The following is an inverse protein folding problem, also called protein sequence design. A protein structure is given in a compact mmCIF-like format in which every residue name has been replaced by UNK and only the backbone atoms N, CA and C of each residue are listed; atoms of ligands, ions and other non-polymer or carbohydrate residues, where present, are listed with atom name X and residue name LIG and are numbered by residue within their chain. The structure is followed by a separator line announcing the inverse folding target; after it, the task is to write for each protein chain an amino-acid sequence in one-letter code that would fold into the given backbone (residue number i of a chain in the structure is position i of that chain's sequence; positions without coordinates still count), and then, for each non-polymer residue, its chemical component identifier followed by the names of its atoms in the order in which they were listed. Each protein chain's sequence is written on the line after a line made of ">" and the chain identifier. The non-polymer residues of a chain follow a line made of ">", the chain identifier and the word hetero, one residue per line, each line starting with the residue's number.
data_IF_354783340126
#
_entry.id   IF_354783340126
#
_cell.length_a   1.000
_cell.length_b   1.000
_cell.length_c   1.000
_cell.angle_alpha   90.00
_cell.angle_beta   90.00
_cell.angle_gamma   90.00
#
_symmetry.space_group_name_H-M   'P 1'
#
loop_
_entity.id
_entity.type
_entity.pdbx_description
1 polymer ?
#
# COMPACT_ATOMS: atom_id res chain seq x y z
N UNK A 1 15.32 -7.10 14.73
CA UNK A 1 14.78 -7.28 15.22
C UNK A 1 13.79 -8.20 14.29
N UNK A 2 13.99 -9.28 14.56
CA UNK A 2 13.38 -10.66 13.75
C UNK A 2 13.01 -11.91 14.62
N UNK A 3 12.55 -11.11 15.83
CA UNK A 3 12.08 -12.70 16.76
C UNK A 3 10.85 -12.78 17.42
N UNK A 4 10.02 -11.64 17.27
CA UNK A 4 8.80 -11.74 17.96
C UNK A 4 7.21 -12.24 17.00
N UNK A 5 8.07 -12.93 15.95
CA UNK A 5 6.45 -13.71 15.59
C UNK A 5 6.29 -15.18 15.14
N UNK A 6 7.38 -15.75 16.20
CA UNK A 6 7.09 -17.46 16.39
C UNK A 6 6.63 -17.75 17.49
N UNK A 7 6.11 -16.58 18.13
CA UNK A 7 5.21 -17.49 19.13
C UNK A 7 3.65 -17.08 19.17
N UNK A 8 2.61 -17.86 18.68
CA UNK A 8 1.22 -17.49 18.55
C UNK A 8 0.78 -16.65 19.83
N UNK A 9 0.95 -15.53 19.93
CA UNK A 9 0.36 -14.21 21.00
C UNK A 9 -0.66 -14.78 21.60
N UNK A 10 -1.18 -14.33 22.99
CA UNK A 10 -2.47 -15.32 23.35
C UNK A 10 -3.34 -15.72 22.70
N UNK A 11 -4.29 -16.18 22.86
CA UNK A 11 -5.10 -16.54 21.76
C UNK A 11 -6.19 -15.71 21.42
N UNK A 12 -6.38 -14.42 22.54
CA UNK A 12 -7.01 -13.53 22.19
C UNK A 12 -7.14 -12.06 21.42
N UNK A 13 -5.61 -12.51 21.01
CA UNK A 13 -4.71 -11.52 20.03
C UNK A 13 -4.58 -11.86 18.74
N UNK A 14 -4.88 -12.89 18.75
CA UNK A 14 -4.49 -13.71 17.43
C UNK A 14 -5.50 -12.76 15.80
N UNK A 15 -6.82 -12.81 16.35
CA UNK A 15 -7.20 -11.59 15.28
C UNK A 15 -6.86 -10.27 15.24
N UNK A 16 -6.68 -9.60 16.17
CA UNK A 16 -5.77 -7.93 15.95
C UNK A 16 -5.33 -7.74 14.76
N UNK A 17 -4.73 -8.73 13.81
CA UNK A 17 -4.20 -8.50 12.92
C UNK A 17 -5.36 -8.17 11.41
N UNK A 18 -6.22 -9.22 11.97
CA UNK A 18 -7.41 -9.09 10.85
C UNK A 18 -8.01 -8.59 11.67
N UNK A 19 -8.73 -7.56 12.08
CA UNK A 19 -9.69 -6.75 12.45
C UNK A 19 -8.57 -5.12 11.93
N UNK A 20 -7.48 -5.22 12.38
CA UNK A 20 -7.11 -3.90 11.66
C UNK A 20 -6.93 -4.05 10.38
N UNK A 21 -6.53 -4.74 9.51
CA UNK A 21 -6.84 -4.88 7.86
C UNK A 21 -8.31 -4.66 7.18
N UNK A 22 -9.49 -5.51 8.62
CA UNK A 22 -10.30 -5.39 7.99
C UNK A 22 -11.05 -3.29 8.47
N UNK A 23 -10.25 -2.90 9.43
CA UNK A 23 -10.58 -1.66 9.93
C UNK A 23 -9.89 -0.77 8.52
N UNK A 24 -8.77 -1.21 8.08
CA UNK A 24 -8.22 -0.37 6.54
C UNK A 24 -9.35 -0.17 5.96
N UNK A 25 -9.74 -1.64 5.56
CA UNK A 25 -10.87 -1.26 4.63
C UNK A 25 -12.23 -1.18 4.30
N UNK A 26 -12.75 -1.03 5.40
CA UNK A 26 -13.91 -0.25 6.05
C UNK A 26 -14.95 0.62 5.06
N UNK A 27 -14.14 1.78 4.67
CA UNK A 27 -14.47 2.96 3.92
C UNK A 27 -13.79 3.08 2.68
N UNK A 28 -12.89 1.58 2.30
CA UNK A 28 -12.62 1.90 0.97
C UNK A 28 -13.49 1.47 -0.27
N UNK A 29 -13.81 2.17 -0.89
CA UNK A 29 -14.87 1.97 -2.05
C UNK A 29 -14.10 1.59 -3.55
N UNK A 30 -14.60 0.11 -4.49
CA UNK A 30 -13.96 0.21 -5.35
C UNK A 30 -15.31 0.22 -6.51
N UNK A 31 -14.85 0.64 -7.53
CA UNK A 31 -15.49 1.38 -8.08
C UNK A 31 -15.79 0.60 -9.56
N UNK A 32 -16.33 -1.06 -9.34
CA UNK A 32 -16.82 -1.88 -10.23
C UNK A 32 -17.64 -2.85 -9.60
N UNK A 33 -17.97 -3.46 -10.38
CA UNK A 33 -19.64 -4.59 -10.22
C UNK A 33 -18.80 -5.61 -9.98
N UNK A 34 -19.24 -6.34 -8.62
CA UNK A 34 -19.29 -7.77 -8.40
C UNK A 34 -19.66 -8.91 -9.09
N UNK A 35 -18.86 -10.07 -9.49
CA UNK A 35 -19.84 -10.68 -10.78
C UNK A 35 -20.29 -11.30 -10.33
N UNK A 36 -20.73 -11.77 -8.82
CA UNK A 36 -21.09 -12.43 -8.01
C UNK A 36 -22.51 -12.07 -7.60
N UNK A 37 -22.62 -10.84 -7.46
CA UNK A 37 -23.67 -10.33 -7.01
C UNK A 37 -24.37 -9.29 -8.00
N UNK A 38 -23.18 -8.73 -8.42
CA UNK A 38 -24.11 -7.50 -9.07
C UNK A 38 -24.13 -6.47 -8.52
N UNK A 39 -23.79 -6.06 -7.47
CA UNK A 39 -23.33 -4.98 -6.66
C UNK A 39 -22.17 -3.88 -7.57
N UNK A 40 -22.70 -2.93 -7.50
CA UNK A 40 -21.14 -1.76 -8.08
C UNK A 40 -21.17 -1.25 -6.74
N UNK A 41 -19.51 -0.53 -6.98
CA UNK A 41 -19.35 0.66 -6.41
C UNK A 41 -19.55 -0.56 -4.87
N UNK A 42 -18.67 -1.43 -3.96
CA UNK A 42 -18.42 -2.05 -3.05
C UNK A 42 -17.62 -2.15 -2.40
N UNK A 43 -17.59 -1.81 -0.91
CA UNK A 43 -16.85 -1.26 -0.20
C UNK A 43 -15.95 -2.92 0.69
N UNK A 44 -15.17 -2.19 1.43
CA UNK A 44 -14.34 -3.13 1.83
C UNK A 44 -12.81 -4.01 0.91
N UNK A 45 -12.65 -5.24 1.31
CA UNK A 45 -11.77 -6.19 0.48
C UNK A 45 -12.55 -6.12 -0.52
N UNK A 46 -11.86 -6.66 -1.90
CA UNK A 46 -11.96 -6.86 -3.18
C UNK A 46 -11.45 -7.94 -3.54
N UNK A 47 -11.65 -9.51 -4.24
CA UNK A 47 -11.39 -10.33 -4.65
C UNK A 47 -10.65 -10.47 -5.93
N UNK A 48 -10.02 -10.68 -6.66
CA UNK A 48 -9.68 -11.28 -7.76
C UNK A 48 -9.52 -12.26 -8.63
N UNK A 49 -10.37 -13.45 -8.50
CA UNK A 49 -9.98 -14.40 -9.17
C UNK A 49 -8.49 -14.69 -10.33
N UNK A 50 -8.04 -15.89 -9.54
CA UNK A 50 -6.14 -15.89 -10.84
C UNK A 50 -6.66 -16.59 -11.86
N UNK A 51 -7.32 -17.82 -11.51
CA UNK A 51 -7.94 -18.30 -13.21
C UNK A 51 -8.74 -17.60 -14.08
N UNK A 52 -10.01 -17.09 -13.32
CA UNK A 52 -11.08 -16.79 -14.27
C UNK A 52 -10.27 -15.64 -15.01
N UNK A 53 -10.85 -15.02 -15.97
CA UNK A 53 -10.74 -13.73 -17.32
C UNK A 53 -11.39 -12.87 -16.38
N UNK A 54 -10.55 -11.86 -15.73
CA UNK A 54 -11.28 -10.25 -15.10
C UNK A 54 -12.33 -10.49 -13.88
N UNK A 55 -12.30 -11.81 -13.29
CA UNK A 55 -13.28 -12.44 -12.91
C UNK A 55 -13.27 -11.58 -11.16
N UNK A 56 -14.15 -10.73 -10.56
CA UNK A 56 -14.24 -10.06 -9.45
C UNK A 56 -15.12 -10.34 -8.14
N UNK A 57 -15.05 -9.95 -7.06
CA UNK A 57 -15.78 -10.68 -5.95
C UNK A 57 -15.36 -9.59 -5.28
N UNK A 58 -16.91 -8.79 -4.11
CA UNK A 58 -17.03 -7.99 -3.30
C UNK A 58 -16.38 -9.28 -1.73
N UNK A 59 -16.33 -8.59 -0.72
CA UNK A 59 -15.70 -9.27 0.56
C UNK A 59 -17.08 -10.28 0.92
N UNK A 60 -18.31 -9.87 1.13
CA UNK A 60 -19.46 -10.69 1.63
C UNK A 60 -19.73 -11.63 0.45
N UNK A 61 -19.45 -11.50 -1.08
CA UNK A 61 -19.31 -12.88 -1.71
C UNK A 61 -18.49 -13.93 -1.33
N UNK A 62 -17.14 -13.37 -1.32
CA UNK A 62 -15.94 -14.01 -0.95
C UNK A 62 -16.45 -14.84 0.19
N UNK A 63 -16.66 -14.35 1.33
CA UNK A 63 -16.74 -15.11 2.73
C UNK A 63 -17.85 -16.16 2.50
N UNK A 64 -19.13 -15.34 2.16
CA UNK A 64 -20.07 -16.57 1.52
C UNK A 64 -19.84 -17.85 0.59
N UNK A 65 -19.01 -17.71 0.00
CA UNK A 65 -18.70 -18.81 -1.10
C UNK A 65 -19.32 -18.43 -2.41
N UNK A 66 -19.70 -17.29 -2.65
CA UNK A 66 -21.05 -17.56 -3.92
C UNK A 66 -20.17 -17.55 -5.55
N UNK A 67 -20.21 -18.71 -6.34
CA UNK A 67 -19.79 -18.78 -7.78
C UNK A 67 -20.60 -18.23 -8.56
N UNK A 68 -20.44 -17.74 -9.19
CA UNK A 68 -20.93 -17.96 -10.69
C UNK A 68 -20.62 -17.83 -12.24
N UNK A 69 -20.97 -18.23 -13.30
CA UNK A 69 -20.12 -18.08 -14.49
C UNK A 69 -19.23 -19.21 -14.23
N UNK A 70 -18.15 -19.44 -14.50
CA UNK A 70 -16.80 -20.53 -14.87
C UNK A 70 -16.22 -20.32 -13.46
N UNK A 71 -16.44 -19.78 -12.25
CA UNK A 71 -15.75 -19.64 -11.20
C UNK A 71 -16.48 -20.76 -10.65
N UNK A 72 -15.37 -21.26 -9.83
CA UNK A 72 -15.52 -22.44 -8.43
C UNK A 72 -15.04 -21.69 -7.36
N UNK A 73 -15.13 -22.43 -5.89
CA UNK A 73 -14.48 -22.17 -4.61
C UNK A 73 -13.35 -22.68 -4.75
N UNK A 74 -12.49 -23.24 -5.72
CA UNK A 74 -11.54 -23.92 -5.78
C UNK A 74 -10.59 -23.22 -6.49
N UNK A 75 -10.74 -21.90 -7.18
CA UNK A 75 -10.06 -21.28 -7.85
C UNK A 75 -9.37 -20.20 -6.73
N UNK A 76 -8.24 -19.88 -6.65
CA UNK A 76 -7.19 -18.91 -6.06
C UNK A 76 -7.71 -17.38 -6.09
N UNK A 77 -7.73 -17.22 -5.47
CA UNK A 77 -7.91 -15.66 -5.70
C UNK A 77 -7.18 -14.77 -4.80
N UNK A 78 -6.70 -13.41 -5.59
CA UNK A 78 -6.57 -12.66 -4.72
C UNK A 78 -6.80 -11.45 -3.87
N UNK A 79 -6.49 -11.03 -2.55
CA UNK A 79 -6.90 -9.61 -2.51
C UNK A 79 -6.74 -8.61 -2.38
N UNK A 80 -7.13 -7.48 -2.59
CA UNK A 80 -6.98 -6.20 -2.98
C UNK A 80 -7.77 -5.44 -1.58
N UNK A 81 -7.01 -4.36 -1.38
CA UNK A 81 -6.79 -3.32 0.13
C UNK A 81 -7.43 -1.99 -0.73
N UNK A 82 -7.15 -1.75 -1.64
CA UNK A 82 -7.35 -0.59 -2.33
C UNK A 82 -7.76 -0.42 -4.02
N UNK A 83 -8.09 0.50 -4.50
CA UNK A 83 -8.24 0.26 -5.91
C UNK A 83 -7.17 1.11 -6.75
N UNK A 84 -6.88 1.11 -7.31
CA UNK A 84 -5.91 1.73 -8.29
C UNK A 84 -6.40 2.19 -9.72
N UNK A 85 -6.92 3.31 -10.00
CA UNK A 85 -7.23 3.52 -11.90
C UNK A 85 -6.45 2.67 -12.52
N UNK A 86 -7.01 2.38 -13.58
CA UNK A 86 -6.14 1.59 -14.71
C UNK A 86 -5.05 3.08 -15.20
N UNK A 87 -5.30 4.26 -15.57
CA UNK A 87 -4.58 5.27 -15.38
C UNK A 87 -3.74 6.27 -14.71
N UNK A 88 -4.02 5.84 -13.38
CA UNK A 88 -2.65 5.77 -12.16
C UNK A 88 -2.10 5.01 -12.03
N UNK A 89 -2.26 3.96 -12.95
CA UNK A 89 -1.09 2.61 -13.14
C UNK A 89 -0.34 3.05 -13.91
N UNK A 90 -0.24 3.29 -14.86
CA UNK A 90 0.83 3.56 -16.13
C UNK A 90 1.53 4.96 -15.78
N UNK A 91 1.15 5.89 -15.02
CA UNK A 91 1.99 7.12 -14.33
C UNK A 91 3.16 6.13 -13.05
N UNK A 92 2.82 5.29 -12.64
CA UNK A 92 3.69 5.04 -11.70
C UNK A 92 4.77 4.05 -12.13
N UNK A 93 4.62 2.89 -13.24
CA UNK A 93 5.10 2.37 -14.05
C UNK A 93 6.29 3.20 -14.46
N UNK A 94 5.66 3.94 -15.48
CA UNK A 94 7.08 5.36 -15.76
C UNK A 94 7.68 5.95 -14.94
N UNK A 95 7.15 6.49 -13.76
CA UNK A 95 7.96 7.09 -12.83
C UNK A 95 8.97 5.63 -11.71
N UNK A 96 8.77 4.45 -12.04
CA UNK A 96 10.01 3.98 -11.99
C UNK A 96 10.60 3.43 -12.36
N UNK A 97 10.50 3.22 -13.88
CA UNK A 97 11.49 3.31 -15.22
C UNK A 97 12.57 4.26 -15.42
N UNK A 98 11.85 5.46 -14.79
CA UNK A 98 13.20 7.19 -14.90
C UNK A 98 13.72 6.95 -13.44
N UNK A 99 13.47 5.88 -13.04
CA UNK A 99 14.15 5.93 -11.39
C UNK A 99 15.94 5.02 -11.87
N UNK A 100 16.37 4.83 -12.74
CA UNK A 100 17.69 5.41 -13.39
C UNK A 100 18.36 6.01 -13.64
N UNK A 101 17.95 7.50 -13.38
CA UNK A 101 18.91 8.98 -13.23
C UNK A 101 18.77 9.05 -11.42
N UNK A 102 20.41 8.45 -11.33
CA UNK A 102 20.79 8.87 -9.87
C UNK A 102 19.74 9.88 -9.37
N UNK A 103 18.96 10.41 -8.43
CA UNK A 103 18.40 11.32 -7.35
C UNK A 103 19.73 12.00 -7.02
N UNK A 104 20.11 13.42 -7.85
CA UNK A 104 20.98 14.15 -7.47
C UNK A 104 20.64 14.42 -5.72
N UNK A 105 21.98 13.68 -5.44
CA UNK A 105 22.10 14.15 -3.68
C UNK A 105 21.77 15.73 -3.90
N UNK A 106 20.97 16.69 -2.58
CA UNK A 106 21.20 17.96 -2.45
C UNK A 106 22.48 17.28 -1.55
N UNK A 107 23.54 17.88 -2.21
CA UNK A 107 24.91 18.34 -2.24
C UNK A 107 24.74 18.90 -0.98
N UNK A 108 24.93 18.98 -0.06
CA UNK A 108 25.25 19.00 1.60
C UNK A 108 26.45 20.04 0.90
N UNK A 109 26.67 20.91 0.34
CA UNK A 109 27.69 21.66 0.21
C UNK A 109 28.05 22.17 1.66
N UNK A 110 28.90 22.43 2.30
CA UNK A 110 28.88 23.20 3.50
C UNK A 110 28.99 24.91 2.95
N UNK A 111 28.31 25.55 3.48
CA UNK A 111 28.19 26.51 2.88
C UNK A 111 28.69 27.77 3.75
N UNK A 112 30.17 28.02 3.44
CA UNK A 112 31.38 29.01 3.93
C UNK A 112 30.44 30.35 4.09
N UNK A 113 30.83 31.01 5.02
CA UNK A 113 30.09 32.19 5.10
C UNK A 113 31.02 33.11 3.88
N UNK A 114 30.37 34.45 3.47
CA UNK A 114 30.96 34.89 2.48
C UNK A 114 31.91 36.19 2.66
N UNK A 115 32.11 36.35 3.94
CA UNK A 115 33.38 36.88 4.89
C UNK A 115 33.98 36.20 6.00
N UNK A 116 35.19 36.41 5.86
CA UNK A 116 35.76 35.72 6.81
C UNK A 116 35.58 36.23 8.30
N UNK A 117 35.68 35.78 9.81
CA UNK A 117 35.06 36.36 10.91
C UNK A 117 36.71 36.96 11.18
N UNK A 118 35.61 38.67 11.62
CA UNK A 118 36.49 39.48 12.40
C UNK A 118 37.58 38.89 13.29
N UNK A 119 39.10 39.11 13.13
CA UNK A 119 39.93 39.00 14.23
C UNK A 119 39.36 39.25 15.17
N UNK A 120 40.37 38.86 16.71
CA UNK A 120 39.80 39.19 17.77
C UNK A 120 40.99 40.52 18.15
N UNK A 121 40.56 41.16 18.42
CA UNK A 121 40.94 42.90 18.78
C UNK A 121 41.70 42.93 20.64
N UNK A 122 42.75 42.13 20.39
CA UNK A 122 43.73 42.35 21.62
C UNK A 122 44.53 43.25 22.22
N UNK A 123 43.56 44.51 21.82
CA UNK A 123 44.47 45.99 22.58
C UNK A 123 44.24 46.01 23.97
N UNK A 124 43.48 45.60 24.89
CA UNK A 124 42.90 45.20 25.80
C UNK A 124 42.91 44.38 26.97
N UNK A 125 43.71 43.52 26.31
CA UNK A 125 44.34 42.18 26.63
C UNK A 125 45.52 42.58 27.08
N UNK A 126 46.23 43.20 28.60
CA UNK A 126 47.56 43.53 29.12
C UNK A 126 47.29 42.55 30.26
#
# INVERSE_FOLDING_TARGET
>A
MDSMMSDPGPACLVWLPLLHRLANVENVTHPISCDACRRDNFTGFRYRCQKCHNFQMCQECFWRGRVASSHTIEHDVKEYTSYKSPSKQIGHSLRKSFRCVPEKEKANIPRFPEEPEKTINLSHIM
#
